data_IF_151012977216
#
_entry.id   IF_151012977216
#
_cell.length_a   1.000
_cell.length_b   1.000
_cell.length_c   1.000
_cell.angle_alpha   90.00
_cell.angle_beta   90.00
_cell.angle_gamma   90.00
#
_symmetry.space_group_name_H-M   'P 1'
#
loop_
_entity.id
_entity.type
_entity.pdbx_description
1 polymer ?
#
# COMPACT_ATOMS: atom_id res chain seq x y z
N UNK A 1 8.31 12.06 -1.82
CA UNK A 1 8.64 11.01 -0.46
C UNK A 1 7.09 9.88 -0.70
N UNK A 2 7.35 9.06 -1.14
CA UNK A 2 5.93 7.97 -0.73
C UNK A 2 5.41 7.74 -0.07
N UNK A 3 4.20 8.15 0.84
CA UNK A 3 4.14 7.30 1.86
C UNK A 3 3.44 5.99 1.59
N UNK A 4 3.79 4.93 1.26
CA UNK A 4 4.20 4.12 0.80
C UNK A 4 2.86 3.14 0.75
N UNK A 5 2.79 1.61 0.36
CA UNK A 5 1.55 0.88 0.31
C UNK A 5 1.38 -0.10 1.08
N UNK A 6 -0.29 0.04 1.66
CA UNK A 6 -0.26 -1.00 2.08
C UNK A 6 -0.14 -2.45 2.24
N UNK A 7 0.12 -3.41 3.16
CA UNK A 7 0.28 -4.83 2.70
C UNK A 7 -0.96 -5.62 2.13
N UNK A 8 -0.91 -6.68 1.52
CA UNK A 8 -2.64 -7.43 1.48
C UNK A 8 -2.96 -8.14 2.60
N UNK A 9 -4.01 -8.00 2.50
CA UNK A 9 -5.16 -8.71 3.72
C UNK A 9 -4.21 -10.26 3.16
N UNK A 10 -5.51 -10.97 3.71
CA UNK A 10 -5.37 -12.21 4.13
C UNK A 10 -6.72 -12.71 4.47
N UNK A 11 -7.29 -13.17 3.51
CA UNK A 11 -9.01 -14.09 3.73
C UNK A 11 -8.79 -15.44 4.68
N UNK A 12 -9.71 -15.27 5.55
CA UNK A 12 -9.14 -16.40 7.27
C UNK A 12 -9.99 -17.31 6.23
N UNK A 13 -10.44 -17.54 5.55
CA UNK A 13 -11.33 -18.78 5.01
C UNK A 13 -10.21 -19.63 4.50
N UNK A 14 -9.73 -18.95 3.25
CA UNK A 14 -8.98 -19.58 2.08
C UNK A 14 -7.18 -19.43 2.58
N UNK A 15 -6.95 -18.54 2.99
CA UNK A 15 -5.96 -18.50 3.19
C UNK A 15 -4.72 -17.61 2.43
N UNK A 16 -5.65 -17.40 1.10
CA UNK A 16 -5.18 -16.66 0.01
C UNK A 16 -4.98 -15.30 0.57
N UNK A 17 -4.06 -14.35 -0.42
CA UNK A 17 -4.00 -12.90 -0.07
C UNK A 17 -4.78 -12.28 -1.23
N UNK A 18 -5.71 -11.04 -0.70
CA UNK A 18 -6.43 -10.52 -0.76
C UNK A 18 -6.49 -8.90 -0.66
N UNK A 19 -7.10 -8.38 -1.76
CA UNK A 19 -7.37 -6.50 -1.49
C UNK A 19 -8.23 -5.66 -1.80
N UNK A 20 -8.37 -4.07 -1.93
CA UNK A 20 -9.17 -3.46 -2.57
C UNK A 20 -10.08 -4.03 -3.73
N UNK A 21 -9.32 -5.23 -4.15
CA UNK A 21 -10.19 -5.07 -5.55
C UNK A 21 -10.85 -6.38 -5.19
N UNK A 22 -10.70 -7.46 -4.97
CA UNK A 22 -11.27 -8.36 -4.05
C UNK A 22 -12.50 -7.96 -3.18
N UNK A 23 -12.53 -7.14 -2.69
CA UNK A 23 -13.89 -6.21 -1.61
C UNK A 23 -14.75 -5.62 -2.87
N UNK A 24 -14.35 -5.14 -4.19
CA UNK A 24 -14.77 -4.93 -5.49
C UNK A 24 -15.76 -5.84 -6.33
N UNK A 25 -14.70 -6.76 -6.28
CA UNK A 25 -15.13 -8.14 -6.77
C UNK A 25 -16.58 -9.00 -6.38
N UNK A 26 -16.26 -8.65 -5.24
CA UNK A 26 -17.78 -9.70 -4.29
C UNK A 26 -18.81 -8.78 -4.03
N UNK A 27 -18.83 -7.41 -4.14
CA UNK A 27 -19.59 -6.09 -3.85
C UNK A 27 -21.19 -6.75 -4.28
N UNK A 28 -21.09 -7.21 -5.37
CA UNK A 28 -22.15 -7.76 -5.67
C UNK A 28 -22.72 -9.52 -5.42
N UNK A 29 -22.34 -10.31 -4.62
CA UNK A 29 -22.47 -11.28 -3.94
C UNK A 29 -23.82 -11.41 -2.84
N UNK A 30 -24.32 -12.38 -2.92
CA UNK A 30 -25.99 -12.86 -1.65
C UNK A 30 -25.37 -13.22 -0.73
N UNK A 31 -24.08 -13.60 -0.45
CA UNK A 31 -23.47 -14.27 0.22
C UNK A 31 -22.73 -12.73 1.38
N UNK A 32 -23.46 -12.49 2.58
CA UNK A 32 -23.21 -11.13 3.13
C UNK A 32 -22.32 -11.38 3.80
N UNK A 33 -21.98 -12.88 4.21
CA UNK A 33 -20.96 -13.17 5.17
C UNK A 33 -19.59 -13.18 4.94
N UNK A 34 -19.40 -13.51 3.41
CA UNK A 34 -18.20 -13.79 2.86
C UNK A 34 -17.94 -12.27 2.11
N UNK A 35 -19.34 -11.31 1.79
CA UNK A 35 -18.86 -9.71 1.51
C UNK A 35 -18.01 -8.74 2.88
N UNK A 36 -18.83 -9.08 4.06
CA UNK A 36 -18.60 -8.61 4.87
C UNK A 36 -17.18 -9.21 5.68
N UNK A 37 -16.74 -10.55 5.43
CA UNK A 37 -15.42 -11.13 5.66
C UNK A 37 -14.34 -10.27 4.67
N UNK A 38 -14.01 -11.05 3.60
CA UNK A 38 -13.44 -10.14 2.54
C UNK A 38 -13.07 -8.24 2.54
N UNK A 39 -14.65 -7.71 2.84
CA UNK A 39 -14.47 -6.12 3.53
C UNK A 39 -13.68 -5.92 4.15
N UNK A 40 -14.20 -6.65 5.44
CA UNK A 40 -13.01 -5.87 6.62
C UNK A 40 -11.70 -6.47 6.59
N UNK A 41 -10.89 -7.86 5.54
CA UNK A 41 -10.11 -8.43 5.93
C UNK A 41 -9.03 -7.77 4.64
N UNK A 42 -9.51 -7.24 3.68
CA UNK A 42 -8.63 -6.81 2.82
C UNK A 42 -8.17 -5.62 2.72
N UNK A 43 -8.30 -4.85 3.83
CA UNK A 43 -7.22 -3.79 4.09
C UNK A 43 -6.76 -3.99 5.71
N UNK A 44 -5.68 -4.74 5.71
CA UNK A 44 -5.26 -4.61 7.07
C UNK A 44 -4.69 -3.87 7.91
N UNK A 45 -4.13 -2.64 7.29
CA UNK A 45 -3.04 -1.36 7.83
C UNK A 45 -3.50 -0.46 7.28
N UNK A 46 -2.92 0.59 7.57
CA UNK A 46 -2.71 1.96 6.87
C UNK A 46 -1.64 1.96 5.54
N UNK A 47 -1.91 2.74 4.45
CA UNK A 47 -1.02 2.93 3.03
C UNK A 47 -2.04 2.79 2.42
N UNK A 48 -1.76 2.84 1.02
CA UNK A 48 -2.13 3.38 -0.65
C UNK A 48 -2.42 1.73 -0.83
N UNK A 49 -3.51 1.47 -1.83
CA UNK A 49 -3.77 0.48 -2.56
C UNK A 49 -2.40 -0.47 -3.16
N UNK A 50 -1.94 -1.37 -2.62
CA UNK A 50 -0.74 -2.25 -3.04
C UNK A 50 -0.50 -2.61 -4.71
N UNK A 51 -1.44 -2.91 -5.33
CA UNK A 51 -1.51 -3.09 -6.62
C UNK A 51 -0.77 -1.86 -7.94
N UNK A 52 -0.25 -2.41 -8.79
CA UNK A 52 0.17 -1.02 -9.54
C UNK A 52 -1.34 -0.02 -10.30
N UNK A 53 -2.09 0.50 -8.92
CA UNK A 53 -3.01 1.73 -9.57
C UNK A 53 -1.97 2.83 -9.24
N UNK A 54 -3.04 4.09 -9.70
CA UNK A 54 -2.86 5.47 -9.71
C UNK A 54 -1.38 5.99 -8.74
N UNK A 55 -1.59 5.25 -7.89
CA UNK A 55 -1.18 5.79 -6.36
C UNK A 55 0.54 4.90 -6.64
N UNK A 56 0.87 3.69 -6.95
CA UNK A 56 2.41 2.93 -7.04
C UNK A 56 2.87 3.11 -8.34
N UNK A 57 1.74 3.74 -9.55
CA UNK A 57 1.99 4.00 -11.32
C UNK A 57 2.64 5.51 -10.58
N UNK A 58 2.28 6.61 -10.16
CA UNK A 58 2.79 7.95 -10.17
C UNK A 58 4.27 7.82 -9.09
N UNK A 59 4.39 7.14 -7.86
CA UNK A 59 5.56 7.29 -7.04
C UNK A 59 6.47 6.68 -8.19
N UNK A 60 6.08 5.43 -8.84
CA UNK A 60 7.26 5.36 -9.45
C UNK A 60 7.80 6.03 -10.68
N UNK A 61 6.87 7.04 -11.38
CA UNK A 61 6.66 7.39 -12.32
C UNK A 61 7.53 9.05 -11.38
N UNK A 62 7.41 9.53 -10.26
CA UNK A 62 8.08 10.37 -9.63
C UNK A 62 9.47 10.15 -9.39
N UNK A 63 9.65 8.82 -8.80
CA UNK A 63 11.47 7.77 -8.77
C UNK A 63 11.96 7.91 -10.08
N UNK A 64 11.07 7.77 -11.18
CA UNK A 64 12.00 7.53 -12.40
C UNK A 64 12.42 9.06 -12.84
N UNK A 65 11.34 10.07 -12.45
CA UNK A 65 11.79 11.40 -12.88
C UNK A 65 13.22 12.17 -11.85
N UNK A 66 13.55 11.72 -11.04
CA UNK A 66 14.34 12.05 -9.99
C UNK A 66 13.74 12.74 -8.61
N UNK A 67 12.53 12.92 -8.91
CA UNK A 67 11.60 13.95 -8.07
C UNK A 67 11.60 13.36 -6.12
N UNK A 68 11.95 12.22 -6.10
CA UNK A 68 12.23 11.76 -5.15
C UNK A 68 13.09 10.56 -4.97
N UNK A 69 13.84 10.02 -3.90
CA UNK A 69 14.67 8.94 -3.55
C UNK A 69 14.10 7.73 -3.87
N UNK A 70 14.96 6.86 -4.66
CA UNK A 70 14.28 5.62 -5.60
C UNK A 70 14.06 4.47 -4.31
N UNK A 71 14.91 4.11 -3.39
CA UNK A 71 14.70 3.76 -2.42
C UNK A 71 13.93 3.58 -1.03
N UNK A 72 13.10 4.78 -1.56
CA UNK A 72 12.21 5.28 -0.35
C UNK A 72 10.72 4.94 -1.38
N UNK A 73 10.66 4.61 -2.61
CA UNK A 73 9.24 4.30 -3.11
C UNK A 73 8.46 2.47 -3.16
N UNK A 74 9.67 1.43 -2.64
CA UNK A 74 9.24 0.62 -2.77
C UNK A 74 8.38 -0.03 -1.39
N UNK A 75 9.16 0.73 -0.20
CA UNK A 75 8.72 0.00 1.08
C UNK A 75 7.44 0.30 1.07
N UNK A 76 6.76 -0.59 2.49
CA UNK A 76 5.12 -0.62 2.35
C UNK A 76 5.12 1.09 3.27
N UNK A 77 4.00 1.12 3.67
CA UNK A 77 3.85 2.03 4.81
C UNK A 77 3.92 1.90 6.22
N UNK A 78 4.21 0.78 6.87
CA UNK A 78 5.03 0.73 8.25
C UNK A 78 5.96 0.09 7.86
N UNK A 79 6.63 0.12 7.06
CA UNK A 79 8.36 -0.29 6.82
C UNK A 79 9.30 0.55 8.07
N UNK A 80 9.70 -0.07 8.95
CA UNK A 80 11.00 0.73 9.81
C UNK A 80 11.67 1.81 9.14
N UNK A 81 12.05 2.02 8.06
CA UNK A 81 13.05 2.55 7.48
C UNK A 81 12.21 3.98 6.81
N UNK A 82 11.02 3.99 6.74
CA UNK A 82 9.96 4.70 6.38
C UNK A 82 9.63 5.76 7.32
N UNK A 83 8.81 5.29 8.50
CA UNK A 83 8.95 5.68 9.90
C UNK A 83 10.65 6.26 10.48
N UNK A 84 11.08 5.74 10.51
CA UNK A 84 11.89 6.07 11.51
C UNK A 84 13.61 6.43 10.82
N UNK A 85 14.00 6.37 9.41
CA UNK A 85 15.18 6.07 8.59
C UNK A 85 14.81 7.77 7.49
N UNK A 86 13.75 7.17 6.61
CA UNK A 86 13.38 8.50 5.70
C UNK A 86 13.56 10.21 5.88
N UNK A 87 12.42 9.89 7.16
CA UNK A 87 12.70 11.75 7.32
C UNK A 87 14.10 12.36 7.97
N UNK A 88 15.27 11.08 8.28
CA UNK A 88 16.15 12.02 8.67
C UNK A 88 16.80 12.28 7.45
N UNK A 89 16.48 11.69 6.31
CA UNK A 89 17.78 11.48 4.98
C UNK A 89 16.80 12.81 3.66
N UNK A 90 15.33 13.05 4.49
CA UNK A 90 14.98 13.98 3.52
C UNK A 90 15.16 15.34 4.11
N UNK A 91 15.11 15.97 5.67
CA UNK A 91 15.97 16.33 5.90
C UNK A 91 17.17 16.90 5.87
N UNK A 92 18.01 15.69 5.46
CA UNK A 92 19.50 16.00 5.25
C UNK A 92 19.61 16.83 4.23
N UNK A 93 18.57 15.98 2.58
CA UNK A 93 18.61 16.73 1.04
C UNK A 93 18.26 17.96 1.18
N UNK A 94 17.39 19.00 2.29
CA UNK A 94 16.60 19.89 2.30
C UNK A 94 17.69 21.14 3.01
N UNK A 95 18.46 20.31 3.62
CA UNK A 95 19.34 21.65 4.33
C UNK A 95 20.66 21.43 3.76
N UNK A 96 20.82 21.26 2.37
CA UNK A 96 22.15 21.78 1.58
C UNK A 96 21.73 22.55 0.97
#
# INVERSE_FOLDING_TARGET
MSDGAIHPGLDSVTNENIDIISGFQVAGSEDEDMKKRIACEACPGFGSCAGMFTYNTMQTFFGVLGMEPLHMVSPPSDDVRRIEQFPKELVGYLVL
#
